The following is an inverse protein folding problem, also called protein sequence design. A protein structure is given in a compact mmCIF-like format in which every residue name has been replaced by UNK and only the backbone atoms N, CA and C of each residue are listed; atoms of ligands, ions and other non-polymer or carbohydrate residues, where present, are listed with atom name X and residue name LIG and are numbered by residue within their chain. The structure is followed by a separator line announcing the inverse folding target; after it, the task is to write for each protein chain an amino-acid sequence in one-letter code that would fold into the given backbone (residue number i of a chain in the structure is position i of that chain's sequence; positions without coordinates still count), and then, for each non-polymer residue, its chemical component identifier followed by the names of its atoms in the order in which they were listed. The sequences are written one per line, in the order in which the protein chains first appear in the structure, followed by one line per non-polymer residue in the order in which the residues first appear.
data_IF_998250704851
#
_entry.id   IF_998250704851
#
_cell.length_a   1.000
_cell.length_b   1.000
_cell.length_c   1.000
_cell.angle_alpha   90.00
_cell.angle_beta   90.00
_cell.angle_gamma   90.00
#
_symmetry.space_group_name_H-M   'P 1'
#
loop_
_entity.id
_entity.type
_entity.pdbx_description
1 polymer ?
#
# COMPACT_ATOMS: atom_id res chain seq x y z
N UNK A 1 -22.95 0.45 12.20
CA UNK A 1 -24.26 1.12 12.75
C UNK A 1 -24.26 1.26 14.25
N UNK A 2 -24.65 -0.32 14.36
CA UNK A 2 -25.53 -0.97 15.70
C UNK A 2 -24.04 -0.98 16.84
N UNK A 3 -22.89 -1.36 16.34
CA UNK A 3 -22.10 -1.84 17.04
C UNK A 3 -21.40 -0.57 17.37
N UNK A 4 -21.19 0.65 16.48
CA UNK A 4 -20.69 2.09 16.77
C UNK A 4 -21.59 2.83 17.85
N UNK A 5 -23.01 2.74 17.62
CA UNK A 5 -23.80 3.41 18.69
C UNK A 5 -23.87 2.74 19.81
N UNK A 6 -23.27 1.11 19.98
CA UNK A 6 -22.89 1.27 21.13
C UNK A 6 -21.36 1.14 21.82
N UNK A 7 -20.29 1.67 20.60
CA UNK A 7 -19.23 1.87 20.99
C UNK A 7 -19.46 3.51 22.52
N UNK A 8 -20.25 4.11 21.91
CA UNK A 8 -20.57 5.12 22.11
C UNK A 8 -21.58 5.57 23.23
N UNK A 9 -22.36 4.97 23.66
CA UNK A 9 -23.38 4.75 24.67
C UNK A 9 -23.24 3.43 25.52
N UNK A 10 -22.30 3.46 26.20
CA UNK A 10 -21.92 2.07 26.41
C UNK A 10 -22.97 0.75 26.13
N UNK A 11 -22.52 0.29 27.48
CA UNK A 11 -23.67 -1.10 27.48
C UNK A 11 -24.53 -0.96 27.93
N UNK A 12 -25.88 -1.08 26.78
CA UNK A 12 -27.22 -0.69 27.33
C UNK A 12 -27.63 -2.18 28.09
N UNK A 13 -28.31 -2.00 28.98
CA UNK A 13 -28.72 -3.27 29.72
C UNK A 13 -30.16 -3.45 28.93
N UNK A 14 -29.57 -5.05 28.50
CA UNK A 14 -30.76 -6.38 28.14
C UNK A 14 -30.46 -6.20 26.47
N UNK A 15 -29.42 -6.12 26.25
CA UNK A 15 -29.33 -6.82 24.88
C UNK A 15 -28.09 -7.76 24.76
N UNK A 16 -28.37 -8.84 24.13
CA UNK A 16 -27.80 -9.94 23.27
C UNK A 16 -26.34 -10.00 23.82
N UNK A 17 -25.62 -11.05 24.03
CA UNK A 17 -23.91 -11.21 24.13
C UNK A 17 -23.46 -10.75 22.94
N UNK A 18 -22.62 -9.45 23.47
CA UNK A 18 -21.73 -9.42 22.87
C UNK A 18 -20.37 -10.31 23.32
N UNK A 19 -20.12 -10.78 21.70
CA UNK A 19 -18.92 -12.00 21.46
C UNK A 19 -17.90 -11.25 21.87
N UNK A 20 -17.13 -11.58 23.07
CA UNK A 20 -15.85 -11.55 24.03
C UNK A 20 -14.78 -12.75 23.28
N UNK A 21 -13.73 -11.79 23.48
CA UNK A 21 -12.29 -13.22 22.72
C UNK A 21 -11.49 -12.65 23.85
N UNK A 22 -10.65 -13.67 24.14
CA UNK A 22 -9.54 -13.72 25.01
C UNK A 22 -8.51 -13.17 24.67
N UNK A 23 -8.52 -13.18 23.23
CA UNK A 23 -7.14 -12.04 23.23
C UNK A 23 -7.99 -12.01 21.62
N UNK A 24 -7.57 -10.53 20.99
CA UNK A 24 -7.82 -9.99 19.37
C UNK A 24 -6.30 -10.06 18.87
N UNK A 25 -6.23 -10.04 17.86
CA UNK A 25 -4.93 -9.66 16.81
C UNK A 25 -5.98 -8.63 16.05
N UNK A 26 -5.41 -7.65 15.30
CA UNK A 26 -5.43 -6.37 14.41
C UNK A 26 -4.49 -6.44 13.94
N UNK A 27 -4.78 -6.14 12.22
CA UNK A 27 -3.52 -6.04 11.48
C UNK A 27 -4.20 -4.58 10.46
N UNK A 28 -3.20 -3.95 9.92
CA UNK A 28 -3.33 -2.80 9.02
C UNK A 28 -4.27 -1.91 10.25
N UNK A 29 -3.75 -1.67 11.50
CA UNK A 29 -3.86 -0.54 12.55
C UNK A 29 -3.90 0.48 12.19
N UNK A 30 -3.32 1.27 11.39
CA UNK A 30 -3.03 2.21 11.40
C UNK A 30 -4.18 3.31 9.82
N UNK A 31 -5.25 2.12 9.75
CA UNK A 31 -6.05 2.72 8.69
C UNK A 31 -7.38 2.26 9.70
N UNK A 32 -7.32 1.69 10.76
CA UNK A 32 -8.65 1.50 11.22
C UNK A 32 -9.01 3.02 12.22
N UNK A 33 -10.09 2.88 11.85
CA UNK A 33 -11.22 3.92 12.80
C UNK A 33 -11.01 4.28 13.67
N UNK A 34 -10.72 5.59 14.90
CA UNK A 34 -11.29 5.62 15.82
C UNK A 34 -12.48 4.34 16.56
N UNK A 35 -13.54 4.58 15.73
CA UNK A 35 -14.42 4.06 15.82
C UNK A 35 -14.34 1.94 16.11
N UNK A 36 -13.62 1.75 14.79
CA UNK A 36 -13.34 0.90 15.15
C UNK A 36 -12.55 0.21 15.95
N UNK A 37 -11.69 0.62 16.51
CA UNK A 37 -10.42 0.41 17.76
C UNK A 37 -11.16 0.18 18.75
N UNK A 38 -12.34 1.11 18.85
CA UNK A 38 -13.04 1.33 20.17
C UNK A 38 -13.90 -0.27 20.19
N UNK A 39 -14.87 -0.77 19.09
CA UNK A 39 -15.29 -1.84 18.49
C UNK A 39 -14.86 -3.30 19.25
N UNK A 40 -13.70 -2.88 18.42
CA UNK A 40 -12.80 -4.42 19.06
C UNK A 40 -12.10 -4.13 20.18
N UNK A 41 -11.81 -2.87 20.81
CA UNK A 41 -11.61 -2.67 22.43
C UNK A 41 -12.28 -3.37 23.24
N UNK A 42 -13.66 -2.91 23.17
CA UNK A 42 -15.11 -3.46 23.55
C UNK A 42 -15.18 -5.11 23.47
N UNK A 43 -14.54 -5.90 22.51
CA UNK A 43 -14.93 -7.04 22.92
C UNK A 43 -13.68 -7.88 22.97
N UNK A 44 -12.31 -7.35 23.72
CA UNK A 44 -11.32 -7.90 24.07
C UNK A 44 -11.80 -8.05 25.84
N UNK A 45 -11.81 -8.95 25.95
CA UNK A 45 -12.51 -9.50 27.77
C UNK A 45 -11.00 -9.22 28.88
N UNK A 46 -10.49 -9.09 28.20
CA UNK A 46 -9.03 -8.76 29.49
C UNK A 46 -8.34 -7.60 28.85
N UNK A 47 -8.49 -7.31 27.51
CA UNK A 47 -7.52 -5.96 27.10
C UNK A 47 -6.33 -7.09 26.43
N UNK A 48 -6.57 -8.30 26.14
CA UNK A 48 -5.53 -8.98 25.62
C UNK A 48 -5.51 -8.60 24.34
N UNK A 49 -4.54 -7.79 23.25
CA UNK A 49 -4.58 -7.51 21.99
C UNK A 49 -3.28 -7.46 21.39
N UNK A 50 -3.00 -7.82 20.40
CA UNK A 50 -1.56 -7.72 19.40
C UNK A 50 -2.15 -6.98 18.07
N UNK A 51 -1.70 -5.70 18.38
CA UNK A 51 -1.91 -4.70 16.94
C UNK A 51 -0.98 -4.64 16.27
N UNK A 52 -1.09 -4.91 14.87
CA UNK A 52 0.46 -4.89 13.63
C UNK A 52 -0.21 -3.83 13.27
N UNK A 53 0.55 -3.33 12.04
CA UNK A 53 0.82 -2.74 11.19
C UNK A 53 1.85 -1.51 10.66
N UNK A 54 1.66 -0.60 9.82
CA UNK A 54 2.76 0.11 9.16
C UNK A 54 2.06 1.91 9.25
N UNK A 55 2.49 2.83 10.08
CA UNK A 55 2.15 3.99 10.11
C UNK A 55 2.96 5.00 8.40
N UNK A 56 4.16 4.05 7.83
CA UNK A 56 4.37 4.95 6.47
C UNK A 56 3.20 4.64 5.68
N UNK A 57 2.09 3.48 5.96
CA UNK A 57 1.00 2.72 4.75
C UNK A 57 -0.13 3.62 5.39
N UNK A 58 -0.15 4.58 6.18
CA UNK A 58 -1.72 4.52 6.12
C UNK A 58 -2.12 5.96 5.25
N UNK A 59 -2.93 5.08 4.67
CA UNK A 59 -3.66 5.98 3.54
C UNK A 59 -5.21 6.00 3.96
N UNK A 60 -5.74 5.18 4.51
CA UNK A 60 -7.15 5.69 4.25
C UNK A 60 -7.38 6.93 5.44
N UNK A 61 -8.97 7.28 5.00
CA UNK A 61 -9.19 8.57 5.60
C UNK A 61 -9.12 8.66 7.20
N UNK A 62 -8.82 7.89 7.80
CA UNK A 62 -8.86 7.65 9.33
C UNK A 62 -7.43 7.47 9.09
N UNK A 63 -6.34 7.34 8.70
CA UNK A 63 -5.26 7.12 8.57
C UNK A 63 -3.98 7.92 9.83
N UNK A 64 -3.88 6.98 10.41
CA UNK A 64 -2.90 7.71 11.44
C UNK A 64 -1.83 8.32 11.53
N UNK A 65 -1.28 9.18 12.35
CA UNK A 65 0.18 9.61 12.38
C UNK A 65 1.18 9.81 13.20
N UNK A 66 0.54 8.49 14.09
CA UNK A 66 1.01 7.98 15.37
C UNK A 66 0.88 6.52 15.72
N UNK A 67 1.45 5.72 16.61
CA UNK A 67 1.49 4.60 17.09
C UNK A 67 0.04 4.95 18.27
N UNK A 68 0.52 6.39 18.87
CA UNK A 68 0.01 7.14 19.71
C UNK A 68 -1.37 7.57 19.78
N UNK A 69 -1.58 7.61 18.27
CA UNK A 69 -2.94 7.95 17.85
C UNK A 69 -3.53 6.42 17.99
N UNK A 70 -3.50 5.69 17.31
CA UNK A 70 -3.95 4.21 17.87
C UNK A 70 -3.92 3.95 18.91
N UNK A 71 -3.45 3.80 19.62
CA UNK A 71 -2.96 3.46 21.16
C UNK A 71 -4.40 4.41 21.97
N UNK A 72 -4.41 5.30 21.78
CA UNK A 72 -5.62 6.63 22.55
C UNK A 72 -6.92 5.47 22.69
N UNK A 73 -7.28 4.95 21.67
CA UNK A 73 -8.96 4.37 21.20
C UNK A 73 -8.55 2.56 21.55
N UNK A 74 -7.22 2.21 22.28
CA UNK A 74 -7.44 0.93 22.59
C UNK A 74 -7.40 0.77 24.45
N UNK A 75 -7.85 -0.42 25.07
CA UNK A 75 -8.05 -0.59 26.42
C UNK A 75 -6.45 -0.22 27.00
N UNK A 76 -6.23 1.15 28.20
CA UNK A 76 -5.43 1.12 29.10
C UNK A 76 -5.23 -0.39 30.45
N UNK A 77 -6.03 -1.18 30.18
CA UNK A 77 -5.86 -2.28 31.43
C UNK A 77 -4.58 -2.73 31.42
N UNK A 78 -3.65 -3.00 30.46
CA UNK A 78 -2.33 -3.41 30.51
C UNK A 78 -1.60 -2.64 30.04
N UNK A 79 0.04 -2.50 30.72
CA UNK A 79 1.05 -1.49 29.95
C UNK A 79 1.33 -2.54 28.92
N UNK A 80 1.04 -1.57 27.43
CA UNK A 80 1.88 -2.17 26.10
C UNK A 80 2.89 -2.18 26.23
N UNK A 81 3.80 -3.47 24.97
CA UNK A 81 4.95 -3.20 24.93
C UNK A 81 5.33 -2.92 23.31
N UNK A 82 6.07 -1.87 22.45
CA UNK A 82 6.18 -1.63 21.63
C UNK A 82 7.22 -2.49 21.15
N UNK A 83 6.78 -2.89 19.92
CA UNK A 83 8.25 -3.57 19.26
C UNK A 83 8.01 -3.23 17.61
N UNK A 84 9.31 -2.62 17.29
CA UNK A 84 9.63 -2.02 16.02
C UNK A 84 10.26 -3.50 14.88
N UNK A 85 9.58 -3.78 13.84
CA UNK A 85 10.23 -4.25 13.17
C UNK A 85 11.42 -3.63 11.98
N UNK A 86 12.72 -3.60 12.55
CA UNK A 86 13.31 -2.93 11.20
C UNK A 86 13.78 -3.21 10.31
N UNK A 87 13.76 -4.75 10.02
CA UNK A 87 14.57 -5.66 9.03
C UNK A 87 13.33 -5.95 8.33
N UNK A 88 13.66 -5.59 6.79
CA UNK A 88 12.55 -6.11 5.81
C UNK A 88 13.36 -7.31 4.78
N UNK A 89 12.74 -8.98 4.87
CA UNK A 89 12.62 -9.48 3.83
C UNK A 89 11.99 -9.60 2.64
N UNK A 90 11.56 -8.91 2.30
CA UNK A 90 10.06 -9.16 1.18
C UNK A 90 10.71 -8.12 -0.06
N UNK A 91 11.14 -6.81 0.00
CA UNK A 91 11.63 -6.02 -0.81
C UNK A 91 12.98 -5.93 -1.20
N UNK A 92 13.79 -6.30 -2.12
CA UNK A 92 15.03 -6.10 -2.21
C UNK A 92 15.38 -5.08 -2.18
N UNK A 93 17.25 -4.64 -1.56
CA UNK A 93 17.50 -3.66 -1.62
C UNK A 93 17.73 -2.73 -2.65
N UNK A 94 17.62 -2.98 -3.74
CA UNK A 94 17.81 -2.55 -5.36
C UNK A 94 16.88 -1.68 -5.23
N UNK A 95 15.39 -1.94 -4.84
CA UNK A 95 14.16 -1.46 -5.08
C UNK A 95 13.85 -0.83 -4.38
N UNK A 96 14.60 -0.31 -2.88
CA UNK A 96 13.82 0.63 -2.15
C UNK A 96 14.34 1.97 -2.21
N UNK A 97 15.18 2.45 -3.24
CA UNK A 97 15.85 3.99 -3.30
C UNK A 97 14.36 4.68 -3.25
N UNK A 98 13.54 4.49 -4.21
CA UNK A 98 12.40 5.44 -4.49
C UNK A 98 11.32 5.08 -3.50
N UNK A 99 11.34 4.34 -2.73
CA UNK A 99 10.44 4.02 -1.51
C UNK A 99 10.69 4.77 -0.68
N UNK A 100 12.14 4.76 0.07
CA UNK A 100 12.73 5.35 1.33
C UNK A 100 12.71 6.81 1.15
N UNK A 101 13.17 7.16 -0.03
CA UNK A 101 12.83 8.57 -0.65
C UNK A 101 11.61 9.48 -0.11
N UNK A 102 10.41 8.65 -0.97
CA UNK A 102 9.01 8.93 -0.75
C UNK A 102 8.96 8.98 1.03
N UNK A 103 9.17 7.50 1.47
CA UNK A 103 8.58 7.77 2.71
C UNK A 103 9.60 8.94 3.72
N UNK A 104 10.90 9.06 3.54
CA UNK A 104 11.63 10.52 4.16
C UNK A 104 11.01 11.65 3.80
N UNK A 105 10.02 11.94 2.70
CA UNK A 105 9.55 12.80 2.51
C UNK A 105 7.67 13.19 3.24
N UNK A 106 7.36 12.10 3.26
CA UNK A 106 5.85 11.62 3.55
C UNK A 106 5.68 11.64 4.85
N UNK A 107 6.96 10.88 5.89
CA UNK A 107 6.71 10.33 7.44
C UNK A 107 8.52 10.62 7.73
N UNK A 108 9.28 11.89 7.84
CA UNK A 108 10.46 12.22 8.15
C UNK A 108 10.99 11.14 9.55
N UNK A 109 10.01 11.07 10.31
CA UNK A 109 10.27 10.78 11.56
C UNK A 109 10.24 8.66 11.85
N UNK A 110 10.22 8.97 11.13
CA UNK A 110 10.00 7.07 10.40
C UNK A 110 11.10 6.30 10.07
N UNK A 111 11.76 5.17 10.53
CA UNK A 111 12.81 4.67 10.44
C UNK A 111 12.53 3.83 9.00
N UNK A 112 12.96 3.91 7.78
CA UNK A 112 12.83 3.01 6.44
C UNK A 112 13.63 1.20 7.31
N UNK A 113 12.47 0.43 6.63
CA UNK A 113 13.03 -0.62 7.18
C UNK A 113 14.59 -1.05 6.47
N UNK A 114 15.13 -2.07 7.00
CA UNK A 114 16.50 -2.37 6.38
C UNK A 114 16.76 -3.65 5.24
N UNK A 115 16.54 -3.48 4.04
CA UNK A 115 16.23 -4.64 3.08
C UNK A 115 17.24 -5.91 3.53
N UNK A 116 17.38 -6.94 3.59
CA UNK A 116 18.41 -7.91 3.70
C UNK A 116 18.88 -8.81 2.26
N UNK A 117 17.73 -8.63 1.66
CA UNK A 117 18.05 -9.35 -0.04
C UNK A 117 18.54 -8.21 -0.46
N UNK A 118 19.78 -8.36 -1.31
CA UNK A 118 20.60 -7.92 -2.37
C UNK A 118 19.39 -6.85 -3.13
N UNK A 119 19.04 -7.82 -4.01
CA UNK A 119 18.22 -7.34 -5.35
C UNK A 119 18.62 -8.01 -6.78
N UNK A 120 18.81 -8.28 -7.82
CA UNK A 120 19.56 -8.02 -9.00
C UNK A 120 19.35 -6.91 -9.45
N UNK A 121 18.31 -6.32 -10.35
CA UNK A 121 17.84 -5.04 -11.23
C UNK A 121 17.82 -4.19 -10.18
N UNK A 122 18.23 -2.89 -10.50
CA UNK A 122 17.17 -1.51 -9.86
C UNK A 122 16.05 -1.22 -10.36
N UNK A 123 15.40 -0.29 -10.04
CA UNK A 123 13.99 0.29 -10.61
C UNK A 123 14.38 1.04 -12.14
N UNK A 124 13.58 0.13 -13.12
CA UNK A 124 13.45 0.97 -14.09
C UNK A 124 12.52 2.25 -14.76
N UNK A 125 13.03 3.33 -14.96
CA UNK A 125 12.25 4.16 -15.19
C UNK A 125 11.83 4.70 -16.45
N UNK A 126 10.91 4.92 -17.17
CA UNK A 126 10.70 4.75 -18.52
C UNK A 126 9.76 6.26 -19.01
N UNK A 127 10.55 7.36 -19.30
CA UNK A 127 10.18 8.50 -19.12
C UNK A 127 9.11 8.31 -20.68
N UNK A 128 7.68 8.51 -20.83
CA UNK A 128 7.36 8.87 -21.84
C UNK A 128 6.95 10.24 -22.75
N UNK A 129 7.40 10.33 -24.01
CA UNK A 129 7.69 11.92 -24.46
C UNK A 129 6.51 12.56 -24.37
N UNK A 130 5.61 11.48 -25.29
CA UNK A 130 4.34 12.04 -25.35
C UNK A 130 3.03 11.16 -24.66
N UNK A 131 2.33 12.26 -24.30
CA UNK A 131 1.30 11.25 -23.23
C UNK A 131 -0.04 10.49 -24.12
N UNK A 132 0.06 10.60 -24.96
CA UNK A 132 -0.92 9.79 -25.68
C UNK A 132 0.01 8.63 -26.23
N UNK A 133 1.25 8.73 -26.16
CA UNK A 133 1.84 7.32 -25.88
C UNK A 133 1.78 6.61 -24.75
N UNK A 134 1.52 6.56 -23.30
CA UNK A 134 1.28 6.37 -22.14
C UNK A 134 0.94 5.24 -22.29
N UNK A 135 -0.58 4.93 -22.70
CA UNK A 135 -0.63 3.33 -22.68
C UNK A 135 -0.18 2.36 -23.50
N UNK A 136 0.84 2.59 -24.42
CA UNK A 136 1.61 1.86 -24.94
C UNK A 136 2.96 1.47 -24.55
N UNK A 137 3.50 2.39 -24.02
CA UNK A 137 4.84 1.59 -23.41
C UNK A 137 4.10 1.52 -22.06
N UNK A 138 3.19 1.84 -21.07
CA UNK A 138 2.64 0.97 -20.26
C UNK A 138 2.67 -0.54 -20.87
N UNK A 139 1.77 -0.58 -21.75
CA UNK A 139 1.60 -2.66 -21.89
C UNK A 139 2.93 -3.15 -22.36
N UNK A 140 3.86 -2.39 -22.95
CA UNK A 140 4.99 -2.64 -23.09
C UNK A 140 6.10 -3.08 -21.78
N UNK A 141 6.29 -2.26 -21.30
CA UNK A 141 6.33 -2.34 -19.80
C UNK A 141 6.22 -3.55 -18.80
N UNK A 142 4.25 -3.85 -19.01
CA UNK A 142 3.89 -4.26 -17.98
C UNK A 142 4.35 -6.20 -19.19
N UNK A 143 4.71 -6.15 -20.56
CA UNK A 143 4.83 -7.44 -21.10
C UNK A 143 6.30 -7.78 -20.62
N UNK A 144 7.17 -7.10 -20.31
CA UNK A 144 8.50 -6.98 -20.00
C UNK A 144 8.47 -7.73 -18.70
N UNK A 145 7.77 -7.22 -17.72
CA UNK A 145 7.46 -7.11 -16.48
C UNK A 145 7.02 -9.03 -16.17
N UNK A 146 6.12 -8.95 -16.49
CA UNK A 146 5.60 -10.56 -16.46
C UNK A 146 6.36 -11.46 -17.30
N UNK A 147 7.42 -11.47 -18.13
CA UNK A 147 8.28 -12.14 -18.96
C UNK A 147 9.22 -12.14 -18.04
N UNK A 148 10.00 -11.59 -17.29
CA UNK A 148 11.32 -11.78 -16.32
C UNK A 148 10.74 -12.23 -15.05
N UNK A 149 9.39 -12.26 -14.84
CA UNK A 149 9.28 -12.47 -13.77
C UNK A 149 8.13 -14.15 -13.75
N UNK A 150 8.60 -14.83 -14.83
CA UNK A 150 7.32 -15.89 -14.95
C UNK A 150 7.83 -17.27 -13.88
N UNK A 151 6.97 -18.00 -13.22
CA UNK A 151 5.63 -18.09 -13.31
C UNK A 151 4.77 -16.85 -12.45
N UNK A 152 5.61 -15.72 -12.29
CA UNK A 152 5.27 -14.68 -11.23
C UNK A 152 3.88 -13.81 -11.77
N UNK A 153 3.00 -12.87 -10.72
CA UNK A 153 2.49 -11.79 -11.24
C UNK A 153 2.94 -10.42 -10.95
N UNK A 154 2.51 -9.52 -11.72
CA UNK A 154 2.35 -8.17 -12.43
C UNK A 154 1.22 -7.44 -11.94
N UNK A 155 1.36 -6.14 -11.11
CA UNK A 155 0.24 -4.91 -11.37
C UNK A 155 1.13 -4.02 -11.74
N UNK A 156 -0.44 -3.91 -12.60
CA UNK A 156 -0.14 -2.43 -13.18
C UNK A 156 -0.56 -1.30 -12.51
N UNK A 157 -0.27 -0.78 -11.83
CA UNK A 157 -0.73 0.49 -10.71
C UNK A 157 -0.83 1.68 -10.75
N UNK A 158 -2.08 2.34 -10.91
CA UNK A 158 -2.48 2.95 -12.04
C UNK A 158 -3.09 4.37 -11.06
N UNK A 159 -2.73 5.62 -11.34
CA UNK A 159 -4.09 6.41 -10.51
C UNK A 159 -5.71 6.19 -11.52
N UNK A 160 -6.64 6.47 -10.50
CA UNK A 160 -7.88 6.22 -11.50
C UNK A 160 -8.39 6.97 -12.35
N UNK A 161 -7.72 8.23 -12.65
CA UNK A 161 -8.27 8.82 -13.71
C UNK A 161 -7.20 7.99 -15.29
N UNK A 162 -6.59 7.49 -15.14
CA UNK A 162 -5.70 6.77 -16.20
C UNK A 162 -5.75 4.82 -16.40
N UNK A 163 -6.76 4.96 -15.69
CA UNK A 163 -7.23 3.48 -15.44
C UNK A 163 -7.89 2.93 -17.07
N UNK A 164 -8.77 3.38 -17.45
CA UNK A 164 -9.39 3.49 -19.05
C UNK A 164 -8.12 3.46 -20.40
N UNK A 165 -7.32 4.56 -19.86
CA UNK A 165 -6.04 4.97 -21.05
C UNK A 165 -5.40 3.60 -20.92
N UNK A 166 -4.79 3.34 -19.60
CA UNK A 166 -3.97 2.20 -19.67
C UNK A 166 -4.97 0.47 -20.11
N UNK A 167 -5.84 0.56 -19.68
CA UNK A 167 -6.76 0.22 -19.88
C UNK A 167 -6.80 -0.97 -21.18
N UNK A 168 -6.85 -0.03 -22.57
CA UNK A 168 -7.12 0.29 -23.57
C UNK A 168 -5.72 0.26 -24.40
N UNK A 169 -4.50 0.70 -23.76
CA UNK A 169 -3.10 0.63 -23.90
C UNK A 169 -2.69 -1.03 -23.74
N UNK A 170 -3.17 -1.55 -22.95
CA UNK A 170 -2.87 -3.00 -22.45
C UNK A 170 -3.83 -3.92 -23.99
N UNK A 171 -5.24 -3.88 -24.36
CA UNK A 171 -6.21 -4.46 -24.96
C UNK A 171 -5.27 -4.02 -26.25
N UNK A 172 -4.82 -3.06 -26.97
CA UNK A 172 -4.40 -2.77 -28.03
C UNK A 172 -3.38 -3.43 -28.54
N UNK A 173 -2.12 -3.78 -27.48
CA UNK A 173 -0.93 -4.58 -27.11
C UNK A 173 -1.55 -5.81 -26.93
N UNK A 174 -2.04 -6.68 -26.76
CA UNK A 174 -2.72 -7.92 -26.59
C UNK A 174 -2.04 -7.91 -25.79
N UNK A 175 -1.97 -7.69 -24.63
CA UNK A 175 -1.75 -8.50 -23.12
C UNK A 175 -2.93 -8.61 -22.71
N UNK A 176 -3.22 -9.85 -22.18
CA UNK A 176 -4.12 -9.86 -21.02
C UNK A 176 -3.75 -10.04 -20.16
N UNK A 177 -5.37 -9.03 -19.25
CA UNK A 177 -4.95 -8.55 -18.03
C UNK A 177 -6.26 -8.90 -17.45
N UNK A 178 -6.51 -8.67 -16.00
CA UNK A 178 -7.48 -8.88 -15.09
C UNK A 178 -7.27 -7.46 -14.70
N UNK A 179 -9.02 -6.81 -14.03
CA UNK A 179 -9.36 -5.95 -13.26
C UNK A 179 -8.95 -6.43 -11.29
N UNK A 180 -8.21 -5.76 -10.58
CA UNK A 180 -7.99 -6.27 -9.06
C UNK A 180 -9.39 -5.69 -9.02
N UNK A 181 -10.02 -7.04 -8.14
CA UNK A 181 -11.32 -6.71 -7.54
C UNK A 181 -10.76 -6.91 -5.95
N UNK A 182 -11.83 -6.43 -5.31
CA UNK A 182 -11.77 -7.12 -3.75
C UNK A 182 -11.54 -8.46 -3.48
N UNK A 183 -11.22 -9.13 -4.53
CA UNK A 183 -11.10 -10.91 -4.29
C UNK A 183 -10.47 -11.63 -4.51
N UNK A 184 -9.32 -11.04 -5.08
CA UNK A 184 -7.96 -10.58 -5.32
C UNK A 184 -7.58 -10.25 -6.86
N UNK A 185 -6.01 -11.43 -7.70
CA UNK A 185 -6.23 -11.29 -8.45
C UNK A 185 -6.38 -12.36 -9.83
N UNK A 186 -7.04 -12.34 -10.21
CA UNK A 186 -7.61 -13.58 -11.23
C UNK A 186 -6.53 -13.69 -12.58
N UNK A 187 -5.50 -12.60 -12.95
CA UNK A 187 -4.89 -12.69 -14.20
C UNK A 187 -3.57 -12.54 -13.55
N UNK A 188 -2.09 -12.95 -14.85
CA UNK A 188 -0.73 -12.78 -14.38
C UNK A 188 -0.50 -11.52 -14.13
N UNK A 189 -1.19 -10.48 -15.18
CA UNK A 189 -1.07 -9.20 -15.66
C UNK A 189 -2.36 -8.77 -14.78
N UNK A 190 -2.76 -8.07 -13.57
CA UNK A 190 -3.87 -7.20 -13.17
C UNK A 190 -3.26 -5.44 -13.05
N UNK A 191 -4.41 -5.24 -13.80
CA UNK A 191 -4.19 -3.45 -13.94
C UNK A 191 -5.05 -3.49 -12.47
N UNK A 192 -4.43 -2.56 -11.82
CA UNK A 192 -4.66 -1.63 -10.16
C UNK A 192 -4.92 -0.56 -9.63
N UNK A 193 -6.17 -0.04 -9.56
CA UNK A 193 -5.92 1.25 -8.95
C UNK A 193 -5.70 1.55 -7.93
N UNK A 194 -4.68 2.57 -7.44
CA UNK A 194 -3.68 2.72 -6.42
C UNK A 194 -4.23 2.74 -5.31
N UNK A 195 -5.70 2.82 -5.14
CA UNK A 195 -6.33 2.44 -3.62
C UNK A 195 -6.92 1.30 -3.45
N UNK A 196 -6.01 0.27 -4.32
CA UNK A 196 -6.09 -1.08 -4.34
C UNK A 196 -5.28 -1.81 -3.95
N UNK A 197 -3.89 -1.05 -3.99
CA UNK A 197 -2.53 -1.86 -4.08
C UNK A 197 -2.29 -2.38 -2.81
N UNK A 198 -2.94 -1.75 -1.89
CA UNK A 198 -2.46 -1.75 -0.60
C UNK A 198 -2.80 -3.34 0.00
N UNK A 199 -2.25 -4.09 0.87
CA UNK A 199 -1.82 -5.24 1.25
C UNK A 199 -1.79 -6.65 0.11
N UNK A 200 -1.45 -5.88 -1.36
CA UNK A 200 -0.85 -6.80 -2.09
C UNK A 200 0.82 -6.84 -2.36
N UNK A 201 1.03 -8.39 -2.69
CA UNK A 201 2.20 -8.75 -2.56
C UNK A 201 2.24 -9.31 -4.28
N UNK A 202 3.38 -8.92 -5.04
CA UNK A 202 3.47 -9.06 -6.31
C UNK A 202 5.15 -9.06 -6.71
N UNK A 203 4.99 -10.40 -7.68
CA UNK A 203 6.72 -10.22 -8.03
C UNK A 203 6.76 -9.19 -9.11
N UNK A 204 6.18 -8.62 -9.74
CA UNK A 204 6.93 -7.13 -10.64
C UNK A 204 5.27 -6.37 -10.10
N UNK A 205 6.08 -5.10 -10.07
CA UNK A 205 4.87 -3.98 -10.61
C UNK A 205 5.10 -2.44 -11.37
N UNK A 206 4.13 -1.95 -12.49
CA UNK A 206 4.58 -0.66 -13.07
C UNK A 206 3.77 0.11 -12.13
N UNK A 207 4.34 1.25 -11.90
CA UNK A 207 4.07 2.29 -11.26
C UNK A 207 3.31 2.88 -12.03
N UNK A 208 2.16 3.72 -12.52
CA UNK A 208 2.26 4.49 -13.67
C UNK A 208 2.02 5.60 -12.80
N UNK A 209 2.83 6.99 -13.79
CA UNK A 209 2.47 8.34 -13.37
C UNK A 209 2.12 8.94 -11.81
N UNK A 210 3.38 8.60 -11.42
CA UNK A 210 3.39 8.67 -9.62
C UNK A 210 3.11 10.36 -9.12
N UNK A 211 3.09 11.61 -10.36
CA UNK A 211 3.08 12.78 -9.92
C UNK A 211 1.27 12.66 -9.66
N UNK A 212 0.51 11.62 -10.66
CA UNK A 212 -0.95 11.89 -10.85
C UNK A 212 -1.87 10.97 -9.23
N UNK A 213 -0.72 9.78 -9.05
CA UNK A 213 -1.01 9.27 -7.76
C UNK A 213 -1.12 10.12 -6.74
N UNK A 214 -0.02 11.29 -6.28
CA UNK A 214 0.28 11.79 -4.98
C UNK A 214 -0.51 13.18 -5.26
N UNK A 215 -1.18 13.22 -6.40
CA UNK A 215 -2.41 14.43 -7.07
C UNK A 215 -3.55 14.14 -6.80
N UNK A 216 -4.03 13.31 -6.72
CA UNK A 216 -4.97 12.60 -6.79
C UNK A 216 -5.70 11.89 -5.47
N UNK A 217 -4.86 11.38 -4.59
CA UNK A 217 -4.71 10.32 -3.26
C UNK A 217 -4.84 11.16 -2.45
N UNK A 218 -5.83 11.20 -1.46
CA UNK A 218 -5.92 12.05 -0.23
C UNK A 218 -4.21 11.87 0.54
N UNK A 219 -3.58 10.77 0.36
CA UNK A 219 -2.53 10.50 1.39
C UNK A 219 -1.32 10.62 0.34
N UNK A 220 -1.41 11.02 -0.84
CA UNK A 220 -0.82 11.08 -2.18
C UNK A 220 0.58 10.31 -1.83
N UNK A 221 1.97 11.49 -1.02
CA UNK A 221 3.10 10.57 -1.17
C UNK A 221 3.38 9.00 -0.30
N UNK A 222 2.27 9.01 0.47
CA UNK A 222 1.77 7.49 1.31
C UNK A 222 1.41 6.56 0.72
N UNK A 223 0.70 7.30 -0.45
CA UNK A 223 -0.07 6.10 -1.47
C UNK A 223 0.77 5.40 -2.70
N UNK A 224 1.75 6.43 -3.07
CA UNK A 224 2.63 6.30 -3.87
C UNK A 224 4.09 5.45 -3.06
N UNK A 225 4.18 5.70 -2.01
CA UNK A 225 4.92 4.47 -0.94
C UNK A 225 4.31 3.47 -0.83
N UNK A 226 3.25 2.93 -0.76
CA UNK A 226 2.49 1.92 -0.93
C UNK A 226 2.40 1.36 -2.43
N UNK A 227 2.39 2.10 -3.07
CA UNK A 227 2.76 1.51 -4.55
C UNK A 227 4.27 0.83 -4.77
N UNK A 228 5.32 2.00 -4.24
CA UNK A 228 6.32 0.91 -4.51
C UNK A 228 7.14 0.24 -3.77
N UNK A 229 5.77 -0.23 -2.59
CA UNK A 229 6.53 -1.48 -2.05
C UNK A 229 5.81 -2.41 -2.46
N UNK A 230 5.04 -2.29 -3.14
CA UNK A 230 4.29 -3.83 -3.55
C UNK A 230 5.05 -4.94 -4.32
N UNK A 231 6.20 -4.93 -5.34
CA UNK A 231 6.95 -5.51 -5.81
C UNK A 231 8.26 -5.99 -5.20
N UNK A 232 8.02 -7.50 -5.15
CA UNK A 232 9.52 -8.14 -4.72
C UNK A 232 10.20 -8.74 -5.52
N UNK A 233 10.37 -8.85 -6.83
CA UNK A 233 11.50 -8.50 -8.03
C UNK A 233 11.52 -7.75 -8.72
N UNK A 234 10.63 -7.17 -9.44
CA UNK A 234 10.91 -6.05 -10.30
C UNK A 234 9.88 -4.86 -10.35
N UNK A 235 10.16 -3.85 -10.51
CA UNK A 235 9.88 -2.47 -10.38
C UNK A 235 10.00 -1.50 -11.61
N UNK A 236 9.21 -1.21 -12.06
CA UNK A 236 8.95 -0.28 -13.33
C UNK A 236 8.24 0.70 -12.88
N UNK A 237 8.38 2.34 -13.07
CA UNK A 237 8.21 3.04 -12.95
C UNK A 237 8.24 4.11 -14.56
N UNK A 238 6.73 4.11 -15.03
CA UNK A 238 6.63 4.91 -16.29
C UNK A 238 5.46 6.19 -16.22
N UNK A 239 5.96 7.06 -16.48
CA UNK A 239 5.75 8.57 -16.39
C UNK A 239 5.52 9.50 -17.98
N UNK A 240 4.76 10.60 -17.84
CA UNK A 240 4.86 11.43 -19.26
C UNK A 240 5.17 12.60 -18.06
N UNK A 241 4.58 12.66 -16.85
CA UNK A 241 4.63 14.15 -16.01
C UNK A 241 6.05 14.02 -15.43
N UNK A 242 6.74 15.17 -14.99
CA UNK A 242 7.84 15.31 -14.02
C UNK A 242 7.48 14.15 -12.67
N UNK A 243 8.09 13.15 -11.89
CA UNK A 243 8.23 12.61 -11.38
C UNK A 243 8.33 13.60 -9.99
N UNK A 244 7.72 12.97 -9.06
CA UNK A 244 8.21 14.00 -7.34
C UNK A 244 8.72 14.04 -6.72
N UNK A 245 9.23 15.27 -6.53
CA UNK A 245 10.76 15.75 -5.77
C UNK A 245 11.37 14.50 -5.28
N UNK A 246 10.53 13.71 -4.32
CA UNK A 246 11.58 12.82 -3.18
C UNK A 246 11.81 11.76 -4.96
N UNK A 247 11.46 11.63 -5.49
CA UNK A 247 11.65 10.40 -6.63
C UNK A 247 12.82 10.59 -7.51
N UNK A 248 13.12 11.80 -7.69
CA UNK A 248 14.14 12.94 -8.52
C UNK A 248 15.46 12.36 -8.62
N UNK A 249 15.84 12.85 -7.08
CA UNK A 249 17.55 12.41 -6.83
C UNK A 249 17.46 10.57 -6.87
N UNK A 250 16.48 10.04 -6.87
CA UNK A 250 16.98 8.48 -6.64
C UNK A 250 16.93 7.83 -8.27
N UNK A 251 16.35 8.70 -9.09
CA UNK A 251 16.36 8.02 -10.60
C UNK A 251 17.90 8.63 -11.64
N UNK A 252 18.30 9.99 -10.51
CA UNK A 252 20.17 9.69 -11.30
C UNK A 252 20.97 9.16 -10.62
N UNK A 253 20.98 8.40 -9.61
CA UNK A 253 21.68 7.77 -8.61
C UNK A 253 21.40 6.04 -9.44
N UNK A 254 20.39 5.56 -10.30
CA UNK A 254 20.28 4.51 -10.15
C UNK A 254 20.49 4.21 -12.11
#
# INVERSE_FOLDING_TARGET
LLDEAHAYLGPVRGREDIRTYGHIVVDEAQDRSPMELRMLARRSLSGSMTIVGDIGQATGPWGATSWDDVLTHLPERRPHRHIELTVGYRIPASLMGPAVAVLGASAPWLTPPQAVRPGEDPPEFVWVQEPSGLGAEVASAAARARDSVEPGNVAVIVPRSLVDVVAAGLDAAGVEFGHATRRGLDRRVTLVPVDLAKGLELDAAVVVEPAAIVAEESAGLRSLYVALTRATRRLSVVHARALPDPMRETREAA
#
